data_IF_499271485740
#
_entry.id   IF_499271485740
#
_cell.length_a   1.000
_cell.length_b   1.000
_cell.length_c   1.000
_cell.angle_alpha   90.00
_cell.angle_beta   90.00
_cell.angle_gamma   90.00
#
_symmetry.space_group_name_H-M   'P 1'
#
loop_
_entity.id
_entity.type
_entity.pdbx_description
1 polymer ?
#
# COMPACT_ATOMS: atom_id res chain seq x y z
N UNK A 1 20.34 -20.52 -4.64
CA UNK A 1 19.03 -20.21 -4.23
C UNK A 1 18.66 -19.21 -5.06
N UNK A 2 17.70 -19.97 -5.81
CA UNK A 2 16.47 -19.30 -6.56
C UNK A 2 15.84 -18.44 -5.68
N UNK A 3 16.40 -17.01 -5.58
CA UNK A 3 15.14 -16.07 -5.22
C UNK A 3 14.08 -15.81 -6.17
N UNK A 4 12.88 -16.46 -5.44
CA UNK A 4 11.57 -16.34 -6.09
C UNK A 4 11.29 -14.73 -5.58
N UNK A 5 11.62 -13.86 -7.05
CA UNK A 5 10.77 -12.80 -5.93
C UNK A 5 9.20 -13.02 -6.86
N UNK A 6 8.57 -12.94 -5.74
CA UNK A 6 6.82 -12.48 -6.83
C UNK A 6 6.95 -11.66 -7.29
N UNK A 7 6.66 -11.33 -8.36
CA UNK A 7 7.08 -10.42 -9.40
C UNK A 7 5.28 -10.42 -9.52
N UNK A 8 5.06 -9.13 -8.85
CA UNK A 8 3.71 -8.50 -8.52
C UNK A 8 3.45 -8.34 -10.44
N UNK A 9 2.09 -8.69 -10.83
CA UNK A 9 1.52 -8.73 -12.32
C UNK A 9 0.72 -7.85 -12.22
N UNK A 10 0.35 -6.90 -13.15
CA UNK A 10 -0.66 -5.60 -13.19
C UNK A 10 -1.97 -6.39 -12.58
N UNK A 11 -2.22 -7.61 -12.84
CA UNK A 11 -3.89 -8.40 -12.44
C UNK A 11 -3.57 -8.25 -10.82
N UNK A 12 -2.68 -8.84 -10.20
CA UNK A 12 -2.10 -9.15 -8.72
C UNK A 12 -2.54 -7.57 -8.24
N UNK A 13 -1.84 -6.28 -8.56
CA UNK A 13 -1.41 -5.18 -8.14
C UNK A 13 -3.20 -4.83 -8.01
N UNK A 14 -3.72 -4.94 -9.09
CA UNK A 14 -5.29 -4.21 -9.29
C UNK A 14 -6.10 -4.89 -8.31
N UNK A 15 -5.89 -6.63 -8.07
CA UNK A 15 -6.29 -7.07 -7.30
C UNK A 15 -6.10 -6.42 -5.40
N UNK A 16 -4.94 -6.17 -5.28
CA UNK A 16 -4.36 -6.07 -4.07
C UNK A 16 -5.09 -4.42 -4.04
N UNK A 17 -5.38 -3.62 -4.77
CA UNK A 17 -5.63 -2.38 -5.08
C UNK A 17 -6.61 -2.08 -4.64
N UNK A 18 -7.94 -3.23 -5.25
CA UNK A 18 -9.55 -3.03 -4.70
C UNK A 18 -9.17 -3.47 -3.05
N UNK A 19 -8.72 -4.88 -2.86
CA UNK A 19 -8.75 -4.99 -1.12
C UNK A 19 -8.29 -4.09 0.01
N UNK A 20 -7.23 -3.27 -0.49
CA UNK A 20 -6.76 -2.32 0.34
C UNK A 20 -7.74 -1.29 0.17
N UNK A 21 -8.49 -0.69 -0.51
CA UNK A 21 -9.32 0.46 -0.74
C UNK A 21 -10.87 0.23 0.03
N UNK A 22 -11.42 -1.29 0.01
CA UNK A 22 -11.99 -1.37 0.82
C UNK A 22 -11.72 -1.88 2.54
N UNK A 23 -10.71 -2.41 2.52
CA UNK A 23 -10.41 -2.19 3.88
C UNK A 23 -9.82 -0.96 4.63
N UNK A 24 -9.34 -0.34 3.79
CA UNK A 24 -9.06 1.22 4.27
C UNK A 24 -10.11 2.14 4.75
N UNK A 25 -11.47 1.95 3.53
CA UNK A 25 -12.36 2.40 3.62
C UNK A 25 -13.20 2.02 4.96
N UNK A 26 -13.28 0.83 5.24
CA UNK A 26 -14.26 -0.13 6.29
C UNK A 26 -13.39 0.72 7.63
N UNK A 27 -11.97 1.07 7.80
CA UNK A 27 -11.12 1.64 8.83
C UNK A 27 -11.49 3.02 8.42
N UNK A 28 -12.21 3.84 8.55
CA UNK A 28 -12.31 5.48 8.12
C UNK A 28 -11.23 6.67 7.33
N UNK A 29 -10.72 5.42 6.95
CA UNK A 29 -9.78 6.10 5.92
C UNK A 29 -9.71 6.48 4.73
N UNK A 30 -9.95 8.12 4.21
CA UNK A 30 -10.34 8.60 3.41
C UNK A 30 -9.15 9.33 2.48
N UNK A 31 -8.24 8.23 1.65
CA UNK A 31 -7.40 8.32 0.82
C UNK A 31 -7.59 8.56 -0.44
N UNK A 32 -6.90 9.82 -1.61
CA UNK A 32 -7.31 9.83 -2.71
C UNK A 32 -6.85 8.57 -3.62
N UNK A 33 -7.20 8.29 -4.94
CA UNK A 33 -6.85 7.28 -5.99
C UNK A 33 -4.89 6.95 -5.65
N UNK A 34 -4.55 7.98 -5.76
CA UNK A 34 -2.69 8.01 -6.01
C UNK A 34 -2.54 7.78 -4.66
N UNK A 35 -2.61 8.13 -3.31
CA UNK A 35 -2.61 7.75 -2.38
C UNK A 35 -3.09 6.27 -1.78
N UNK A 36 -4.20 5.67 -2.58
CA UNK A 36 -4.39 3.76 -2.62
C UNK A 36 -3.08 3.10 -3.24
N UNK A 37 -3.10 3.59 -4.66
CA UNK A 37 -2.19 3.29 -5.40
C UNK A 37 -0.63 3.13 -5.01
N UNK A 38 -0.35 3.92 -4.00
CA UNK A 38 0.93 4.23 -3.44
C UNK A 38 1.09 3.32 -2.49
N UNK A 39 0.10 3.14 -1.48
CA UNK A 39 -0.12 2.66 -0.29
C UNK A 39 -0.12 0.81 -0.46
N UNK A 40 -0.81 0.77 -1.81
CA UNK A 40 -0.83 -0.79 -1.93
C UNK A 40 0.39 -1.24 -2.80
N UNK A 41 1.32 -0.12 -3.18
CA UNK A 41 2.41 -0.68 -3.74
C UNK A 41 3.54 -1.00 -2.34
N UNK A 42 3.21 0.01 -1.43
CA UNK A 42 4.07 -0.62 0.19
C UNK A 42 3.74 -1.82 0.48
N UNK A 43 2.27 -2.10 0.67
CA UNK A 43 1.79 -3.30 1.38
C UNK A 43 2.22 -4.38 0.30
N UNK A 44 2.43 -4.28 -0.92
CA UNK A 44 2.73 -5.58 -2.03
C UNK A 44 4.20 -5.94 -1.66
N UNK A 45 4.91 -4.84 -1.29
CA UNK A 45 6.58 -4.67 -0.93
C UNK A 45 7.05 -5.01 -0.04
N UNK A 46 5.89 -4.52 1.25
CA UNK A 46 6.30 -5.29 2.35
C UNK A 46 5.62 -6.78 2.60
N UNK A 47 4.76 -7.14 1.87
CA UNK A 47 4.35 -8.83 1.76
C UNK A 47 5.80 -9.59 1.48
N UNK A 48 6.36 -8.80 0.70
CA UNK A 48 7.15 -9.62 -0.60
C UNK A 48 8.65 -9.52 0.55
N UNK A 49 8.57 -8.27 1.13
CA UNK A 49 9.73 -8.80 2.02
C UNK A 49 9.47 -9.62 3.41
N UNK A 50 8.25 -9.44 3.50
CA UNK A 50 7.75 -10.73 4.89
C UNK A 50 7.97 -11.78 4.49
N UNK A 51 8.59 -12.37 3.09
CA UNK A 51 8.52 -13.32 2.98
C UNK A 51 7.14 -14.15 2.23
N UNK A 52 6.01 -12.94 2.54
CA UNK A 52 4.64 -13.36 2.07
C UNK A 52 3.79 -13.44 0.47
N UNK A 53 2.97 -13.65 0.11
CA UNK A 53 2.40 -13.78 -1.01
C UNK A 53 1.08 -12.42 -0.97
N UNK A 54 0.82 -12.31 -2.08
CA UNK A 54 -0.36 -11.56 -2.50
C UNK A 54 -1.67 -11.48 -2.57
N UNK A 55 -1.78 -12.49 -1.41
CA UNK A 55 -3.11 -13.10 -1.11
C UNK A 55 -3.61 -12.28 -0.36
N UNK A 56 -5.34 -11.87 -0.48
CA UNK A 56 -5.98 -11.26 0.27
C UNK A 56 -5.63 -11.28 1.88
N UNK A 57 -5.41 -12.26 2.37
CA UNK A 57 -5.39 -12.65 3.64
C UNK A 57 -4.41 -11.63 4.44
N UNK A 58 -2.81 -12.22 3.46
CA UNK A 58 -1.61 -11.57 3.98
C UNK A 58 -1.91 -9.91 3.86
N UNK A 59 -2.42 -9.24 2.31
CA UNK A 59 -2.89 -8.27 2.18
C UNK A 59 -3.62 -7.40 3.28
N UNK A 60 -4.50 -8.35 3.74
CA UNK A 60 -5.16 -7.37 4.86
C UNK A 60 -4.30 -7.61 6.28
N UNK A 61 -3.33 -8.51 6.43
CA UNK A 61 -2.82 -8.29 7.88
C UNK A 61 -1.65 -7.36 7.53
N UNK A 62 -1.39 -7.04 6.86
CA UNK A 62 -0.39 -6.16 6.55
C UNK A 62 -0.68 -4.72 6.77
N UNK A 63 -2.47 -5.04 5.77
CA UNK A 63 -2.82 -3.56 6.03
C UNK A 63 -3.34 -3.27 7.76
N UNK A 64 -3.46 -4.06 8.38
CA UNK A 64 -4.23 -3.59 10.04
C UNK A 64 -2.12 -3.18 10.65
N UNK A 65 -1.27 -4.16 10.57
CA UNK A 65 -0.07 -3.62 10.86
C UNK A 65 0.25 -2.33 10.25
N UNK A 66 -0.39 -1.72 9.07
CA UNK A 66 -0.03 0.11 8.76
C UNK A 66 -1.12 0.91 9.87
N UNK A 67 -2.19 0.30 9.95
CA UNK A 67 -2.95 1.14 10.56
C UNK A 67 -2.75 0.98 12.54
N UNK A 68 -2.44 0.08 12.87
CA UNK A 68 -1.57 0.24 14.18
C UNK A 68 -0.33 0.81 14.29
N UNK A 69 0.20 1.11 13.46
CA UNK A 69 1.35 1.47 13.48
C UNK A 69 1.38 3.24 13.44
N UNK A 70 -0.04 3.52 13.06
CA UNK A 70 -0.24 4.96 12.93
C UNK A 70 0.59 5.45 11.39
N UNK A 71 0.28 4.58 10.23
CA UNK A 71 1.43 5.04 9.24
C UNK A 71 1.08 6.05 8.51
N UNK A 72 0.12 6.75 8.62
CA UNK A 72 -0.53 7.15 7.53
C UNK A 72 0.89 8.26 7.55
N UNK A 73 0.91 9.24 8.72
CA UNK A 73 1.84 10.56 8.96
C UNK A 73 3.37 9.92 8.09
N UNK A 74 3.79 8.92 8.20
CA UNK A 74 4.57 8.21 7.68
C UNK A 74 4.64 8.36 5.97
N UNK A 75 4.04 7.85 5.82
CA UNK A 75 3.67 7.55 4.27
C UNK A 75 3.24 8.62 3.86
N UNK A 76 2.68 9.64 4.54
CA UNK A 76 2.67 10.78 3.74
C UNK A 76 4.22 11.89 3.41
N UNK A 77 4.66 11.41 4.25
CA UNK A 77 5.97 11.90 4.48
C UNK A 77 6.87 11.13 3.24
N UNK A 78 6.78 9.72 3.11
CA UNK A 78 7.63 8.98 2.46
C UNK A 78 7.36 9.49 0.95
N UNK A 79 6.16 9.76 0.68
CA UNK A 79 5.12 10.19 -0.84
C UNK A 79 4.90 11.27 -0.80
N UNK A 80 5.74 12.37 0.06
CA UNK A 80 5.74 13.67 -0.10
C UNK A 80 6.22 14.07 -1.84
N UNK A 81 7.10 13.87 -2.20
CA UNK A 81 7.36 14.30 -3.38
C UNK A 81 6.08 13.98 -4.84
N UNK A 82 5.65 12.61 -4.40
CA UNK A 82 4.43 11.99 -5.52
C UNK A 82 3.14 13.06 -5.00
N UNK A 83 2.93 12.74 -3.68
CA UNK A 83 1.92 13.58 -3.27
C UNK A 83 2.12 15.33 -3.02
N UNK A 84 2.91 15.70 -3.38
CA UNK A 84 3.63 17.21 -2.82
C UNK A 84 3.59 18.01 -4.10
N UNK A 85 3.33 17.84 -5.56
CA UNK A 85 3.02 18.26 -6.52
C UNK A 85 2.00 19.01 -7.06
N UNK A 86 1.38 19.87 -6.23
CA UNK A 86 0.66 20.92 -5.87
C UNK A 86 0.91 22.30 -4.72
N UNK A 87 2.06 22.10 -4.00
CA UNK A 87 2.23 22.83 -2.54
C UNK A 87 3.42 23.82 -3.00
N UNK A 88 4.16 24.30 -4.61
CA UNK A 88 5.02 24.89 -4.56
C UNK A 88 4.79 26.15 -5.96
N UNK A 89 3.45 26.81 -5.92
CA UNK A 89 3.07 28.22 -6.11
C UNK A 89 3.77 29.11 -5.44
N UNK A 90 4.47 29.74 -5.15
CA UNK A 90 4.85 31.38 -4.46
C UNK A 90 5.99 31.90 -5.48
#
# INVERSE_FOLDING_TARGET
MEYCSVQATPEDFQRCLKVVKDYMREADYQLENLEFELLTGDIMETSAMMGGDFSDENIKEICQIYIDSHFYQRFRNAHKDKLGSSFLRF
#
